data_IF_756954450909
#
_entry.id   IF_756954450909
#
_cell.length_a   1.000
_cell.length_b   1.000
_cell.length_c   1.000
_cell.angle_alpha   90.00
_cell.angle_beta   90.00
_cell.angle_gamma   90.00
#
_symmetry.space_group_name_H-M   'P 1'
#
loop_
_entity.id
_entity.type
_entity.pdbx_description
1 polymer ?
#
# COMPACT_ATOMS: atom_id res chain seq x y z
N UNK A 1 0.10 14.37 16.77
CA UNK A 1 -0.46 13.02 15.75
C UNK A 1 1.46 13.40 15.07
N UNK A 2 2.69 12.86 15.39
CA UNK A 2 4.20 12.37 14.80
C UNK A 2 3.74 12.95 13.42
N UNK A 3 4.78 13.87 13.19
CA UNK A 3 5.12 14.54 11.84
C UNK A 3 5.87 14.13 11.26
N UNK A 4 5.41 12.85 10.41
CA UNK A 4 6.63 12.09 9.27
C UNK A 4 6.98 12.93 8.33
N UNK A 5 8.52 12.70 7.92
CA UNK A 5 8.74 13.73 6.34
C UNK A 5 10.11 12.69 5.70
N UNK A 6 9.55 13.14 4.18
CA UNK A 6 10.43 12.57 3.50
C UNK A 6 11.42 13.66 2.71
N UNK A 7 12.38 13.27 1.67
CA UNK A 7 13.23 14.67 1.65
C UNK A 7 12.76 14.54 0.22
N UNK A 8 12.42 15.65 -0.54
CA UNK A 8 12.16 16.00 -1.97
C UNK A 8 12.94 16.40 -2.74
N UNK A 9 13.62 15.03 -3.80
CA UNK A 9 15.14 15.94 -4.20
C UNK A 9 15.23 17.06 -5.24
N UNK A 10 14.15 16.87 -6.12
CA UNK A 10 13.46 17.88 -7.26
C UNK A 10 13.76 19.44 -6.51
N UNK A 11 13.00 19.41 -5.02
CA UNK A 11 12.63 20.68 -4.29
C UNK A 11 13.97 20.76 -3.24
N UNK A 12 15.05 20.12 -2.87
CA UNK A 12 15.80 19.95 -1.82
C UNK A 12 15.44 20.07 -0.58
N UNK A 13 14.16 20.17 -0.51
CA UNK A 13 14.05 20.47 0.92
C UNK A 13 12.95 18.79 1.40
N UNK A 14 13.00 18.95 2.72
CA UNK A 14 11.94 17.64 3.81
C UNK A 14 10.48 18.34 3.59
N UNK A 15 9.68 18.04 3.33
CA UNK A 15 8.51 17.62 3.28
C UNK A 15 7.39 17.01 4.40
N UNK A 16 6.28 17.44 5.24
CA UNK A 16 5.53 16.72 5.60
C UNK A 16 4.94 15.54 5.22
N UNK A 17 4.72 14.58 5.58
CA UNK A 17 3.73 13.46 4.80
C UNK A 17 2.76 13.06 5.84
N UNK A 18 1.55 13.62 5.89
CA UNK A 18 0.54 13.12 7.19
C UNK A 18 0.49 11.62 6.79
N UNK A 19 0.03 10.85 7.95
CA UNK A 19 -0.18 9.26 8.55
C UNK A 19 -0.91 8.86 7.91
N UNK A 20 -1.36 7.71 6.92
CA UNK A 20 -2.10 6.92 6.39
C UNK A 20 -2.98 6.75 7.25
N UNK A 21 -4.85 5.72 6.96
CA UNK A 21 -5.14 4.72 8.48
C UNK A 21 -4.76 3.68 7.58
N UNK A 22 -4.48 3.15 6.98
CA UNK A 22 -3.64 1.91 6.68
C UNK A 22 -2.55 2.17 6.35
N UNK A 23 -1.15 1.62 6.47
CA UNK A 23 0.22 1.76 6.55
C UNK A 23 0.67 0.45 6.18
N UNK A 24 1.88 0.74 5.40
CA UNK A 24 2.37 -0.73 4.76
C UNK A 24 3.85 -1.00 5.87
N UNK A 25 3.78 -2.49 6.05
CA UNK A 25 5.21 -2.77 6.87
C UNK A 25 5.80 -3.99 5.85
N UNK A 26 7.11 -4.33 6.11
CA UNK A 26 7.85 -5.22 4.78
C UNK A 26 8.39 -5.83 5.69
N UNK A 27 8.29 -7.12 6.35
CA UNK A 27 9.53 -7.96 6.49
C UNK A 27 10.41 -8.86 5.67
N UNK A 28 12.23 -8.62 5.47
CA UNK A 28 12.68 -9.18 4.91
C UNK A 28 13.02 -10.40 5.37
N UNK A 29 13.52 -11.67 4.66
CA UNK A 29 14.20 -12.79 4.74
C UNK A 29 15.13 -12.69 6.14
N UNK A 30 15.98 -11.99 6.05
CA UNK A 30 16.75 -11.50 7.45
C UNK A 30 15.95 -10.91 8.83
N UNK A 31 14.56 -10.77 8.42
CA UNK A 31 14.26 -10.30 9.50
C UNK A 31 14.06 -8.93 10.29
N UNK A 32 14.96 -8.06 9.27
CA UNK A 32 14.82 -7.04 8.96
C UNK A 32 13.36 -6.26 8.35
N UNK A 33 13.19 -4.58 9.21
CA UNK A 33 11.94 -4.17 8.69
C UNK A 33 11.88 -2.88 7.81
N UNK A 34 10.93 -2.60 7.34
CA UNK A 34 10.77 -1.34 6.38
C UNK A 34 9.29 -0.66 6.65
N UNK A 35 9.35 0.08 7.36
CA UNK A 35 7.48 0.82 7.19
C UNK A 35 7.09 1.66 6.57
N UNK A 36 6.02 2.35 6.14
CA UNK A 36 6.10 3.63 5.60
C UNK A 36 6.71 4.45 6.18
N UNK A 37 6.08 4.53 7.53
CA UNK A 37 6.46 5.57 8.75
C UNK A 37 7.10 5.29 9.34
N UNK A 38 8.45 5.67 9.39
CA UNK A 38 9.71 5.11 10.31
C UNK A 38 9.11 5.16 11.78
N UNK A 39 9.99 4.45 12.81
CA UNK A 39 9.80 5.07 14.02
C UNK A 39 11.00 5.91 14.33
N UNK A 40 11.48 6.34 13.69
CA UNK A 40 12.62 7.88 13.23
C UNK A 40 11.87 8.95 12.88
N UNK A 41 10.46 8.68 12.23
CA UNK A 41 9.82 9.82 11.78
C UNK A 41 10.02 9.97 10.63
N UNK A 42 11.01 9.51 9.92
CA UNK A 42 10.86 9.06 8.06
C UNK A 42 9.22 8.46 7.52
N UNK A 43 8.87 9.57 6.36
CA UNK A 43 8.67 8.93 5.34
C UNK A 43 8.75 8.08 4.28
N UNK A 44 9.08 6.55 4.46
CA UNK A 44 9.68 5.47 3.27
C UNK A 44 8.83 5.56 1.52
N UNK A 45 9.06 5.65 0.74
CA UNK A 45 8.72 5.95 -0.60
C UNK A 45 8.31 4.17 -0.50
N UNK A 46 7.48 3.54 -1.07
CA UNK A 46 7.21 2.00 -1.64
C UNK A 46 7.89 1.94 -3.05
N UNK A 47 8.72 2.76 -3.64
CA UNK A 47 9.87 2.04 -4.42
C UNK A 47 11.59 2.09 -3.38
N UNK A 48 11.05 2.27 -2.26
CA UNK A 48 12.78 1.64 -1.34
C UNK A 48 12.81 0.21 -1.18
N UNK A 49 11.44 -0.27 -1.45
CA UNK A 49 11.17 -1.74 -0.45
C UNK A 49 12.26 -2.49 -1.76
N UNK A 50 12.98 -3.15 -0.84
CA UNK A 50 13.84 -4.73 -1.96
C UNK A 50 12.87 -5.73 -2.12
N UNK A 51 12.37 -5.97 -3.26
CA UNK A 51 11.59 -6.93 -3.70
C UNK A 51 11.59 -7.79 -3.72
N UNK A 52 13.39 -7.74 -3.45
CA UNK A 52 14.36 -9.73 -4.08
C UNK A 52 13.87 -10.15 -2.81
N UNK A 53 14.12 -9.59 -1.83
CA UNK A 53 14.58 -10.11 -0.28
C UNK A 53 13.20 -9.97 0.55
N UNK A 54 11.90 -9.56 -0.27
CA UNK A 54 10.78 -9.90 0.71
C UNK A 54 10.19 -10.97 1.10
N UNK A 55 10.13 -11.03 2.47
CA UNK A 55 9.20 -12.38 3.15
C UNK A 55 7.56 -12.22 3.38
N UNK A 56 7.51 -10.87 3.80
CA UNK A 56 6.16 -10.68 4.10
C UNK A 56 5.85 -9.36 3.90
N UNK A 57 4.27 -8.69 3.73
CA UNK A 57 3.87 -7.36 3.69
C UNK A 57 2.84 -7.43 4.33
N UNK A 58 2.42 -6.19 5.15
CA UNK A 58 1.42 -6.05 6.27
C UNK A 58 0.67 -4.69 5.38
N UNK A 59 -0.52 -4.33 5.84
CA UNK A 59 -0.99 -3.34 5.89
C UNK A 59 -1.67 -3.17 7.52
N UNK A 60 -1.53 -2.45 8.33
CA UNK A 60 -2.04 -2.04 9.22
C UNK A 60 -2.65 -0.75 9.47
N UNK A 61 -3.23 -0.65 10.38
CA UNK A 61 -4.00 0.28 10.86
C UNK A 61 -4.35 0.85 12.40
N UNK A 62 -3.98 2.33 12.67
CA UNK A 62 -4.20 2.62 13.45
C UNK A 62 -5.79 2.80 13.79
N UNK A 63 -6.62 2.74 13.33
CA UNK A 63 -8.16 3.21 13.53
C UNK A 63 -8.88 1.88 13.50
N UNK A 64 -8.36 0.97 12.44
CA UNK A 64 -9.02 -0.60 12.44
C UNK A 64 -7.79 -1.42 13.26
N UNK A 65 -8.55 -2.59 13.97
CA UNK A 65 -7.64 -3.66 14.76
C UNK A 65 -7.49 -4.72 13.41
N UNK A 66 -7.71 -4.65 12.55
CA UNK A 66 -7.11 -5.79 11.12
C UNK A 66 -5.95 -5.87 10.93
N UNK A 67 -5.07 -6.73 10.31
CA UNK A 67 -4.55 -6.52 10.02
C UNK A 67 -4.12 -7.18 9.09
N UNK A 68 -3.91 -7.32 7.67
CA UNK A 68 -4.01 -7.79 6.62
C UNK A 68 -2.45 -8.23 5.92
N UNK A 69 -2.13 -9.58 6.02
CA UNK A 69 -0.97 -9.67 5.50
C UNK A 69 -0.48 -10.81 4.26
N UNK A 70 0.38 -10.61 3.52
CA UNK A 70 0.73 -11.51 2.39
C UNK A 70 2.07 -11.61 2.60
N UNK A 71 2.43 -13.29 2.83
CA UNK A 71 3.11 -13.76 2.22
C UNK A 71 4.08 -14.32 1.60
N UNK A 72 5.36 -13.90 1.01
CA UNK A 72 6.04 -14.18 -0.04
C UNK A 72 6.87 -15.83 -0.11
N UNK A 73 6.17 -16.90 -0.31
CA UNK A 73 7.24 -18.06 -0.30
C UNK A 73 7.44 -17.99 -2.09
N UNK A 74 7.22 -17.40 -3.39
CA UNK A 74 7.80 -17.77 -4.19
C UNK A 74 8.41 -16.67 -4.72
N UNK A 75 10.17 -17.02 -4.67
CA UNK A 75 10.91 -15.82 -5.92
C UNK A 75 10.77 -14.96 -7.05
N UNK A 76 9.28 -15.36 -7.42
CA UNK A 76 8.47 -14.91 -8.89
C UNK A 76 7.61 -13.86 -8.63
N UNK A 77 7.15 -13.73 -6.82
CA UNK A 77 6.10 -12.77 -6.56
C UNK A 77 6.76 -11.54 -6.32
N UNK A 78 5.82 -10.54 -7.11
CA UNK A 78 6.21 -9.08 -7.01
C UNK A 78 5.49 -8.35 -6.19
N UNK A 79 5.44 -7.58 -5.08
CA UNK A 79 4.73 -6.87 -4.70
C UNK A 79 3.94 -5.92 -5.38
N UNK A 80 2.76 -5.56 -5.06
CA UNK A 80 2.18 -4.30 -5.62
C UNK A 80 1.31 -3.76 -4.63
N UNK A 81 1.25 -2.59 -4.79
CA UNK A 81 0.33 -1.46 -3.33
C UNK A 81 0.19 0.06 -4.66
N UNK A 82 -0.54 0.34 -4.68
CA UNK A 82 -1.09 1.51 -4.89
C UNK A 82 -2.46 1.71 -4.36
N UNK A 83 -2.77 3.29 -4.67
CA UNK A 83 -3.87 3.88 -4.12
C UNK A 83 -5.30 4.14 -5.33
N UNK A 84 -5.89 3.31 -5.27
CA UNK A 84 -7.17 4.30 -6.13
C UNK A 84 -8.03 4.78 -5.52
N UNK A 85 -7.96 6.01 -6.06
CA UNK A 85 -8.95 7.39 -5.70
C UNK A 85 -10.14 7.42 -6.98
N UNK A 86 -11.12 7.73 -6.36
CA UNK A 86 -12.70 7.27 -6.67
C UNK A 86 -13.33 8.64 -6.35
N UNK A 87 -13.75 9.48 -7.77
CA UNK A 87 -14.75 10.80 -7.34
C UNK A 87 -16.32 10.47 -7.79
N UNK A 88 -17.08 10.35 -6.55
CA UNK A 88 -18.30 10.83 -6.64
C UNK A 88 -19.10 11.75 -6.96
N UNK A 89 -19.59 11.73 -7.78
CA UNK A 89 -20.42 13.31 -8.03
C UNK A 89 -19.86 14.39 -8.63
N UNK A 90 -19.05 14.27 -9.50
CA UNK A 90 -18.12 15.01 -9.77
C UNK A 90 -18.30 16.00 -9.95
N UNK A 91 -18.07 18.03 -9.94
CA UNK A 91 -19.04 19.09 -10.34
C UNK A 91 -20.18 19.05 -9.58
N UNK A 92 -20.42 18.54 -8.39
CA UNK A 92 -21.52 18.75 -7.61
C UNK A 92 -21.52 19.09 -6.42
N UNK A 93 -22.00 19.52 -4.81
CA UNK A 93 -22.19 20.04 -3.92
C UNK A 93 -21.69 19.15 -3.11
N UNK A 94 -22.04 17.76 -3.64
CA UNK A 94 -22.14 16.36 -2.90
C UNK A 94 -20.76 15.12 -3.62
N UNK A 95 -20.03 16.39 -3.84
CA UNK A 95 -18.36 15.49 -4.66
C UNK A 95 -17.79 14.52 -3.22
N UNK A 96 -17.91 13.34 -3.29
CA UNK A 96 -17.51 12.41 -2.41
C UNK A 96 -15.68 11.85 -3.14
N UNK A 97 -14.98 12.28 -2.54
CA UNK A 97 -13.59 11.48 -2.74
C UNK A 97 -13.14 10.10 -1.87
N UNK A 98 -13.00 8.90 -2.58
CA UNK A 98 -12.88 7.60 -2.02
C UNK A 98 -11.53 7.32 -2.56
N UNK A 99 -10.86 6.52 -1.24
CA UNK A 99 -9.15 6.46 -1.04
C UNK A 99 -9.62 4.71 -1.25
N UNK A 100 -8.98 3.80 -1.99
CA UNK A 100 -8.90 2.46 -1.79
C UNK A 100 -7.19 1.91 -1.84
N UNK A 101 -6.92 1.29 -0.59
CA UNK A 101 -5.45 1.04 -0.67
C UNK A 101 -5.60 -0.71 -1.21
N UNK A 102 -5.05 0.06 -2.22
CA UNK A 102 -4.94 -1.43 -2.84
C UNK A 102 -3.23 -1.76 -3.11
N UNK A 103 -3.25 -3.37 -2.60
CA UNK A 103 -2.37 -3.88 -2.24
C UNK A 103 -2.26 -5.73 -2.74
N UNK A 104 -0.96 -6.54 -3.08
CA UNK A 104 -1.07 -8.01 -2.84
C UNK A 104 -0.27 -8.10 -3.83
N UNK A 105 0.19 -8.99 -5.30
CA UNK A 105 1.38 -9.62 -5.55
C UNK A 105 0.73 -9.90 -7.28
N UNK A 106 2.24 -9.71 -8.26
CA UNK A 106 1.50 -10.57 -9.58
C UNK A 106 2.50 -11.65 -9.42
N UNK A 107 2.50 -12.85 -10.08
CA UNK A 107 3.49 -13.73 -10.26
C UNK A 107 3.70 -14.17 -11.64
N UNK A 108 4.49 -14.53 -11.71
CA UNK A 108 4.90 -15.29 -13.27
C UNK A 108 4.67 -16.70 -13.47
N UNK A 109 3.69 -17.43 -13.88
CA UNK A 109 2.99 -18.54 -14.31
C UNK A 109 3.20 -19.39 -15.78
N UNK A 110 4.64 -19.52 -16.34
CA UNK A 110 5.23 -20.07 -17.70
C UNK A 110 5.30 -18.69 -17.97
N UNK A 111 4.20 -18.24 -19.49
CA UNK A 111 4.31 -17.40 -19.89
C UNK A 111 3.24 -16.56 -19.40
N UNK A 112 2.25 -16.58 -18.74
CA UNK A 112 1.49 -15.95 -17.81
C UNK A 112 1.53 -14.71 -16.44
N UNK A 113 1.44 -13.62 -16.28
CA UNK A 113 1.17 -12.84 -15.41
C UNK A 113 0.13 -13.07 -14.58
N UNK A 114 -0.07 -13.51 -13.13
CA UNK A 114 -1.56 -13.49 -12.60
C UNK A 114 -1.21 -12.26 -11.64
N UNK A 115 -2.23 -12.19 -11.12
CA UNK A 115 -2.45 -10.88 -10.35
C UNK A 115 -2.99 -10.92 -9.51
N UNK A 116 -3.14 -11.20 -8.24
CA UNK A 116 -4.15 -10.75 -6.80
C UNK A 116 -3.66 -9.55 -6.23
N UNK A 117 -4.80 -8.54 -6.09
CA UNK A 117 -5.01 -7.56 -5.85
C UNK A 117 -5.97 -7.76 -4.56
N UNK A 118 -5.82 -7.18 -3.76
CA UNK A 118 -6.36 -6.79 -2.35
C UNK A 118 -6.62 -5.34 -2.10
N UNK A 119 -8.13 -4.79 -2.29
CA UNK A 119 -8.59 -3.59 -1.82
C UNK A 119 -8.94 -3.32 -0.68
N UNK A 120 -8.49 -2.20 0.49
CA UNK A 120 -9.24 -1.76 1.21
C UNK A 120 -10.30 -0.58 1.55
N UNK A 121 -11.70 -0.73 1.78
CA UNK A 121 -12.60 0.27 1.19
C UNK A 121 -12.62 1.18 2.65
N UNK A 122 -12.91 2.32 2.54
CA UNK A 122 -13.14 3.14 3.67
C UNK A 122 -14.26 2.62 4.49
N UNK A 123 -14.86 1.72 4.05
CA UNK A 123 -15.54 1.17 5.43
C UNK A 123 -15.16 -0.44 6.15
N UNK A 124 -13.53 -0.68 5.54
CA UNK A 124 -12.95 -1.40 6.04
C UNK A 124 -13.32 -2.63 5.87
N UNK A 125 -13.72 -3.08 4.49
CA UNK A 125 -13.99 -4.37 3.71
C UNK A 125 -12.86 -4.26 3.22
N UNK A 126 -12.66 -5.84 3.22
CA UNK A 126 -11.77 -6.28 1.74
C UNK A 126 -12.18 -6.95 0.98
N UNK A 127 -12.20 -6.53 -0.79
CA UNK A 127 -12.38 -6.79 -2.16
C UNK A 127 -10.76 -7.61 -2.26
N UNK A 128 -11.52 -8.48 -3.04
CA UNK A 128 -10.12 -9.68 -3.85
C UNK A 128 -10.63 -9.82 -5.52
N UNK A 129 -9.54 -9.29 -6.12
CA UNK A 129 -9.30 -9.28 -7.50
C UNK A 129 -8.74 -9.12 -8.59
N UNK A 130 -8.43 -9.81 -9.40
CA UNK A 130 -7.60 -9.92 -10.43
C UNK A 130 -7.25 -8.03 -11.62
N UNK A 131 -8.70 -7.85 -11.07
CA UNK A 131 -9.16 -6.56 -11.89
C UNK A 131 -9.06 -5.01 -10.94
N UNK A 132 -8.73 -4.65 -10.33
CA UNK A 132 -9.06 -2.69 -9.36
C UNK A 132 -10.00 -2.68 -9.96
N UNK A 133 -10.36 -2.54 -11.56
CA UNK A 133 -10.54 -1.30 -12.63
C UNK A 133 -12.18 -1.42 -12.09
N UNK A 134 -12.57 -2.74 -11.83
CA UNK A 134 -13.95 -3.55 -11.85
C UNK A 134 -14.78 -2.93 -10.14
N UNK A 135 -13.51 -2.47 -9.38
CA UNK A 135 -14.29 -2.33 -8.30
C UNK A 135 -15.21 -1.09 -7.79
N UNK A 136 -16.60 -1.20 -7.58
CA UNK A 136 -17.27 -0.05 -7.30
C UNK A 136 -17.59 -0.03 -6.26
N UNK A 137 -17.65 1.33 -5.44
CA UNK A 137 -17.65 1.58 -4.19
C UNK A 137 -18.95 2.83 -3.99
#
# INVERSE_FOLDING_TARGET
MPEYKYFRKDLKKWIGAPPEIWQWEVTYEDGSSLKQFGDDGIFHQFAEIDQSRLAMFKMISHEFPQTYTVLFSDPNMKLIHFYRNIVLNSGTTDEKHIRLYCFGYEKKVGARVQKIIMAITPANNLIVTEDPDLITV
#
